data_IF_934810359478
#
_entry.id   IF_934810359478
#
_cell.length_a   1.000
_cell.length_b   1.000
_cell.length_c   1.000
_cell.angle_alpha   90.00
_cell.angle_beta   90.00
_cell.angle_gamma   90.00
#
_symmetry.space_group_name_H-M   'P 1'
#
loop_
_entity.id
_entity.type
_entity.pdbx_description
1 polymer ?
#
# COMPACT_ATOMS: atom_id res chain seq x y z
N UNK A 1 -14.58 -4.73 -6.98
CA UNK A 1 -13.84 -5.10 -5.76
C UNK A 1 -12.64 -4.32 -5.21
N UNK A 2 -11.51 -3.97 -5.88
CA UNK A 2 -10.60 -3.05 -5.86
C UNK A 2 -10.58 -2.16 -5.43
N UNK A 3 -11.53 -1.07 -6.15
CA UNK A 3 -12.24 0.13 -5.59
C UNK A 3 -12.76 0.41 -4.61
N UNK A 4 -13.39 -0.41 -4.12
CA UNK A 4 -14.47 -1.14 -3.19
C UNK A 4 -12.99 -1.01 -1.77
N UNK A 5 -12.10 -1.42 -1.76
CA UNK A 5 -11.73 -2.25 -1.10
C UNK A 5 -10.27 -0.97 -0.48
N UNK A 6 -9.84 -0.23 -1.54
CA UNK A 6 -9.26 1.13 -1.36
C UNK A 6 -9.70 2.56 -0.54
N UNK A 7 -10.95 2.27 -0.73
CA UNK A 7 -11.14 3.79 -1.01
C UNK A 7 -12.66 3.46 0.29
N UNK A 8 -13.45 2.31 0.76
CA UNK A 8 -14.95 2.14 1.42
C UNK A 8 -14.08 2.44 2.64
N UNK A 9 -14.24 3.52 3.51
CA UNK A 9 -14.64 3.81 4.33
C UNK A 9 -15.91 3.02 5.37
N UNK A 10 -15.75 1.85 5.59
CA UNK A 10 -16.40 0.75 5.86
C UNK A 10 -16.14 1.18 7.53
N UNK A 11 -17.03 1.09 8.14
CA UNK A 11 -17.26 1.57 9.62
C UNK A 11 -16.69 0.11 10.73
N UNK A 12 -16.41 -0.19 11.64
CA UNK A 12 -15.58 -1.30 12.05
C UNK A 12 -17.04 -2.62 12.58
N UNK A 13 -17.97 -1.90 12.71
CA UNK A 13 -19.11 -3.12 12.78
C UNK A 13 -19.38 -3.92 11.55
N UNK A 14 -19.64 -3.37 10.32
CA UNK A 14 -20.10 -3.67 9.02
C UNK A 14 -18.42 -5.07 8.42
N UNK A 15 -17.31 -4.12 8.49
CA UNK A 15 -16.01 -5.25 8.58
C UNK A 15 -16.19 -6.17 9.87
N UNK A 16 -16.65 -6.26 10.55
CA UNK A 16 -16.70 -7.50 11.75
C UNK A 16 -17.42 -8.22 11.46
N UNK A 17 -18.98 -7.68 11.02
CA UNK A 17 -19.77 -8.47 10.27
C UNK A 17 -19.46 -9.42 9.07
N UNK A 18 -18.53 -8.77 8.01
CA UNK A 18 -17.94 -9.47 7.00
C UNK A 18 -16.97 -10.78 7.76
N UNK A 19 -16.60 -10.44 8.54
CA UNK A 19 -15.53 -11.57 9.05
C UNK A 19 -16.44 -13.17 9.57
N UNK A 20 -17.38 -12.92 9.95
CA UNK A 20 -18.46 -13.83 10.26
C UNK A 20 -19.37 -14.40 9.28
N UNK A 21 -19.11 -13.71 7.71
CA UNK A 21 -20.29 -14.47 6.73
C UNK A 21 -18.89 -15.62 5.95
N UNK A 22 -19.76 -17.07 5.57
CA UNK A 22 -18.86 -18.20 5.36
C UNK A 22 -19.06 -18.04 3.99
N UNK A 23 -18.47 -17.28 3.28
CA UNK A 23 -18.67 -17.11 1.69
C UNK A 23 -17.30 -17.38 0.85
N UNK A 24 -17.06 -17.54 0.36
CA UNK A 24 -15.97 -17.86 -0.15
C UNK A 24 -15.41 -16.38 -0.78
N UNK A 25 -15.60 -15.58 -1.81
CA UNK A 25 -15.44 -14.35 -1.79
C UNK A 25 -14.74 -13.56 -0.71
N UNK A 26 -15.21 -13.43 0.35
CA UNK A 26 -15.33 -12.93 1.77
C UNK A 26 -14.03 -13.57 2.64
N UNK A 27 -13.95 -15.00 2.21
CA UNK A 27 -12.73 -15.47 2.59
C UNK A 27 -11.73 -15.42 2.01
N UNK A 28 -11.48 -14.86 1.05
CA UNK A 28 -10.45 -14.19 0.25
C UNK A 28 -10.19 -12.95 0.48
N UNK A 29 -10.79 -12.12 1.23
CA UNK A 29 -10.57 -11.05 1.16
C UNK A 29 -10.33 -10.87 2.68
N UNK A 30 -10.39 -11.78 4.07
CA UNK A 30 -10.54 -11.59 5.32
C UNK A 30 -8.95 -10.86 5.74
N UNK A 31 -8.16 -11.31 4.76
CA UNK A 31 -6.64 -10.40 5.73
C UNK A 31 -6.86 -8.84 5.20
N UNK A 32 -7.61 -8.71 4.15
CA UNK A 32 -7.76 -7.19 4.02
C UNK A 32 -9.04 -6.33 5.02
N UNK A 33 -9.62 -6.81 5.60
CA UNK A 33 -10.61 -6.80 6.31
C UNK A 33 -9.96 -6.83 7.48
N UNK A 34 -9.14 -7.92 8.14
CA UNK A 34 -8.13 -7.92 9.68
C UNK A 34 -6.92 -6.61 9.77
N UNK A 35 -6.74 -6.34 8.44
CA UNK A 35 -5.86 -5.36 8.03
C UNK A 35 -6.92 -3.75 7.94
N UNK A 36 -7.83 -3.64 7.88
CA UNK A 36 -8.33 -2.03 8.17
C UNK A 36 -9.31 -2.00 9.73
N UNK A 37 -9.73 -3.38 10.15
CA UNK A 37 -9.49 -3.13 11.64
C UNK A 37 -8.96 -3.17 12.72
N UNK A 38 -7.07 -3.56 12.67
CA UNK A 38 -6.57 -3.25 12.67
C UNK A 38 -6.03 -1.69 12.85
N UNK A 39 -5.95 -1.39 11.85
CA UNK A 39 -5.98 -0.25 11.43
C UNK A 39 -6.39 1.20 12.05
N UNK A 40 -7.84 0.83 11.92
CA UNK A 40 -8.60 1.50 13.07
C UNK A 40 -8.75 1.29 14.61
N UNK A 41 -7.87 0.33 15.12
CA UNK A 41 -7.11 0.85 16.52
C UNK A 41 -6.76 1.82 17.18
N UNK A 42 -7.38 1.78 18.15
CA UNK A 42 -6.09 3.71 19.17
C UNK A 42 -5.42 3.36 19.43
N UNK A 43 -4.05 4.11 18.90
CA UNK A 43 -2.66 3.96 19.50
C UNK A 43 -2.38 4.11 21.12
N UNK A 44 -3.25 4.36 22.11
CA UNK A 44 -3.24 4.28 23.40
C UNK A 44 -3.07 2.71 23.74
N UNK A 45 -3.84 1.93 23.01
CA UNK A 45 -3.78 0.36 23.15
C UNK A 45 -2.81 0.03 22.99
N UNK A 46 -2.04 0.03 21.69
CA UNK A 46 -1.27 -0.77 21.15
C UNK A 46 -0.23 0.43 20.32
N UNK A 47 1.51 0.68 20.98
CA UNK A 47 2.34 1.38 20.28
C UNK A 47 1.93 1.17 18.72
N UNK A 48 2.80 2.70 18.59
CA UNK A 48 2.44 2.74 17.06
C UNK A 48 3.40 2.07 16.23
N UNK A 49 4.36 1.40 16.10
CA UNK A 49 5.28 0.29 15.77
C UNK A 49 4.67 -1.36 15.85
N UNK A 50 3.98 -1.44 16.95
CA UNK A 50 4.09 -3.07 17.38
C UNK A 50 2.54 -2.86 16.31
N UNK A 51 1.69 -1.81 15.87
CA UNK A 51 0.50 -1.65 15.19
C UNK A 51 0.99 -1.91 14.01
N UNK A 52 1.98 -1.05 13.38
CA UNK A 52 2.65 -1.25 11.93
C UNK A 52 2.94 -2.94 11.49
N UNK A 53 3.41 -3.29 12.77
CA UNK A 53 3.62 -4.94 12.56
C UNK A 53 2.54 -5.58 12.34
N UNK A 54 1.79 -5.67 13.24
CA UNK A 54 0.30 -6.22 13.09
C UNK A 54 0.07 -6.40 12.02
N UNK A 55 -0.05 -5.18 11.46
CA UNK A 55 -0.56 -4.71 9.87
C UNK A 55 -0.10 -5.59 8.80
N UNK A 56 1.44 -5.41 9.04
CA UNK A 56 1.97 -6.36 7.89
C UNK A 56 1.94 -8.15 7.88
N UNK A 57 1.69 -8.10 9.56
CA UNK A 57 1.53 -10.01 9.92
C UNK A 57 0.37 -10.07 9.19
N UNK A 58 -1.01 -9.63 9.40
CA UNK A 58 -2.24 -10.24 8.91
C UNK A 58 -1.96 -9.90 7.11
N UNK A 59 -1.60 -8.86 6.92
CA UNK A 59 -0.84 -9.13 5.23
C UNK A 59 -0.20 -10.40 4.80
N UNK A 60 1.19 -10.70 5.62
CA UNK A 60 1.22 -11.68 4.98
C UNK A 60 1.36 -13.11 5.48
N UNK A 61 0.20 -12.97 6.52
CA UNK A 61 -0.11 -14.36 6.87
C UNK A 61 -1.73 -14.70 6.15
N UNK A 62 -1.77 -13.89 4.85
CA UNK A 62 -2.89 -14.06 4.23
C UNK A 62 -2.64 -16.05 3.44
N UNK A 63 -3.97 -16.61 3.57
CA UNK A 63 -4.08 -17.75 2.90
C UNK A 63 -4.32 -17.87 1.53
N UNK A 64 -3.18 -18.08 1.41
CA UNK A 64 -2.83 -18.11 0.14
C UNK A 64 -3.93 -19.39 -1.05
N UNK A 65 -4.70 -18.71 -1.71
CA UNK A 65 -5.15 -20.35 -2.40
C UNK A 65 -4.75 -20.02 -3.69
N UNK A 66 -5.29 -21.45 -4.78
CA UNK A 66 -4.82 -21.29 -6.12
C UNK A 66 -5.65 -20.21 -7.26
N UNK A 67 -6.60 -19.76 -6.33
CA UNK A 67 -7.69 -18.80 -7.42
C UNK A 67 -7.52 -17.20 -7.30
N UNK A 68 -6.79 -16.91 -5.97
CA UNK A 68 -5.81 -14.91 -5.70
C UNK A 68 -5.61 -15.24 -7.36
N UNK A 69 -6.24 -13.71 -7.27
CA UNK A 69 -5.83 -12.69 -9.02
C UNK A 69 -4.55 -11.88 -8.71
N UNK A 70 -3.75 -11.99 -10.17
CA UNK A 70 -2.84 -11.16 -10.06
C UNK A 70 -2.83 -9.54 -8.92
N UNK A 71 -4.28 -8.86 -8.75
CA UNK A 71 -4.69 -7.92 -8.66
C UNK A 71 -4.97 -7.94 -7.31
N UNK A 72 -5.32 -8.48 -6.43
CA UNK A 72 -5.15 -9.18 -5.33
C UNK A 72 -4.16 -9.25 -4.43
N UNK A 73 -3.09 -10.00 -5.12
CA UNK A 73 -1.12 -9.84 -5.22
C UNK A 73 -0.99 -8.15 -4.99
N UNK A 74 -1.14 -7.89 -6.29
CA UNK A 74 -0.28 -6.09 -6.23
C UNK A 74 -1.27 -5.59 -5.14
N UNK A 75 -2.15 -5.59 -4.51
CA UNK A 75 -3.48 -4.81 -3.79
C UNK A 75 -2.17 -4.86 -2.72
N UNK A 76 -2.66 -6.30 -2.30
CA UNK A 76 -1.78 -6.64 -0.55
C UNK A 76 -0.33 -6.29 -0.62
N UNK A 77 0.32 -6.16 -1.88
CA UNK A 77 1.84 -6.15 -1.38
C UNK A 77 1.69 -4.21 -1.52
N UNK A 78 0.86 -3.84 -2.17
CA UNK A 78 0.98 -2.35 -1.66
C UNK A 78 0.32 -1.86 -0.73
N UNK A 79 -0.25 -2.59 -0.16
CA UNK A 79 -0.52 -2.09 1.08
C UNK A 79 0.59 -2.22 2.22
N UNK A 80 1.07 -3.04 2.29
CA UNK A 80 2.69 -3.40 2.97
C UNK A 80 3.11 -2.33 2.85
N UNK A 81 3.79 -1.81 1.48
CA UNK A 81 4.21 -0.99 1.00
C UNK A 81 4.20 0.19 1.74
N UNK A 82 2.72 0.54 1.63
CA UNK A 82 2.31 1.98 2.16
C UNK A 82 2.60 1.59 3.59
N UNK A 83 2.41 0.01 5.02
CA UNK A 83 2.90 0.66 6.00
C UNK A 83 4.52 0.81 6.38
N UNK A 84 5.22 -0.09 5.49
CA UNK A 84 6.75 -0.01 5.74
C UNK A 84 7.14 1.45 5.06
N UNK A 85 6.28 2.11 4.46
CA UNK A 85 6.37 3.56 4.27
C UNK A 85 6.40 4.66 5.16
N UNK A 86 5.28 4.09 5.96
CA UNK A 86 4.66 4.78 7.32
C UNK A 86 5.88 4.76 7.92
N UNK A 87 6.89 3.73 8.70
CA UNK A 87 7.56 3.23 9.51
C UNK A 87 8.67 3.70 9.37
N UNK A 88 9.12 4.34 7.81
CA UNK A 88 10.68 4.92 7.78
C UNK A 88 11.42 3.84 6.64
N UNK A 89 10.76 2.56 7.20
CA UNK A 89 11.22 1.13 6.63
C UNK A 89 11.19 0.62 5.18
N UNK A 90 11.90 1.65 4.60
CA UNK A 90 12.29 2.01 2.92
C UNK A 90 13.24 0.99 2.73
N UNK A 91 14.46 0.16 2.66
CA UNK A 91 14.81 -0.66 2.32
C UNK A 91 14.16 -2.19 2.15
N UNK A 92 12.85 -2.40 2.88
CA UNK A 92 12.11 -3.63 2.57
C UNK A 92 11.04 -2.93 1.67
N UNK A 93 10.94 -1.84 0.92
CA UNK A 93 9.60 -1.36 -0.20
C UNK A 93 10.17 -2.00 -1.60
N UNK A 94 11.34 -1.63 -1.93
CA UNK A 94 12.42 -2.06 -3.31
C UNK A 94 11.92 -3.88 -3.48
N UNK A 95 12.67 -4.58 -2.03
CA UNK A 95 12.39 -6.22 -2.95
C UNK A 95 10.89 -6.31 -3.10
N UNK A 96 10.44 -5.91 -2.21
CA UNK A 96 8.88 -5.83 -2.16
C UNK A 96 8.03 -6.14 -3.53
N UNK A 97 8.67 -5.03 -3.82
CA UNK A 97 7.64 -4.07 -5.10
C UNK A 97 8.35 -4.21 -6.52
N UNK A 98 9.70 -4.51 -6.90
CA UNK A 98 10.49 -4.54 -8.02
C UNK A 98 10.05 -5.87 -9.05
N UNK A 99 9.70 -7.04 -8.31
CA UNK A 99 8.68 -7.78 -9.22
C UNK A 99 8.08 -7.68 -10.47
N UNK A 100 7.14 -6.92 -9.54
CA UNK A 100 5.96 -5.61 -10.37
C UNK A 100 6.44 -4.91 -11.64
N UNK A 101 7.87 -4.49 -12.04
CA UNK A 101 8.19 -3.51 -12.91
C UNK A 101 8.14 -3.98 -13.89
N UNK A 102 8.70 -5.14 -14.28
CA UNK A 102 8.23 -5.47 -15.71
C UNK A 102 6.75 -6.34 -16.27
N UNK A 103 6.17 -6.21 -15.19
CA UNK A 103 4.67 -6.61 -15.05
C UNK A 103 3.49 -5.33 -15.06
N UNK A 104 3.80 -4.07 -15.26
CA UNK A 104 3.24 -3.26 -14.90
C UNK A 104 2.01 -2.73 -15.14
N UNK A 105 2.30 -3.45 -16.82
CA UNK A 105 0.67 -3.47 -17.88
C UNK A 105 -0.38 -4.16 -17.08
N UNK A 106 -0.08 -5.75 -16.39
CA UNK A 106 -0.66 -6.27 -16.13
C UNK A 106 -1.65 -6.09 -14.98
N UNK A 107 -1.34 -4.69 -14.58
CA UNK A 107 -2.32 -4.08 -13.28
C UNK A 107 -3.24 -3.12 -13.85
N UNK A 108 -5.18 -3.85 -14.10
CA UNK A 108 -5.47 -3.24 -15.08
C UNK A 108 -6.47 -1.94 -14.57
N UNK A 109 -6.20 -2.09 -12.95
CA UNK A 109 -6.56 -0.82 -12.00
C UNK A 109 -5.60 0.37 -12.67
N UNK A 110 -5.91 1.47 -12.90
CA UNK A 110 -4.77 2.58 -13.35
C UNK A 110 -4.25 3.33 -12.31
N UNK A 111 -5.18 3.46 -11.22
CA UNK A 111 -4.75 3.81 -9.95
C UNK A 111 -3.71 3.11 -9.13
N UNK A 112 -3.80 1.89 -8.67
CA UNK A 112 -3.07 0.61 -8.30
C UNK A 112 -1.65 0.99 -9.02
N UNK A 113 -1.92 0.99 -10.60
CA UNK A 113 -0.32 0.70 -11.34
C UNK A 113 -0.04 2.02 -11.29
N UNK A 114 -0.16 2.99 -10.95
CA UNK A 114 0.52 4.65 -10.68
C UNK A 114 1.09 4.27 -9.20
N UNK A 115 0.30 3.87 -8.07
CA UNK A 115 0.74 4.10 -7.17
C UNK A 115 1.66 2.89 -6.85
N UNK A 116 1.84 1.45 -7.67
CA UNK A 116 3.09 1.00 -8.16
C UNK A 116 4.46 1.50 -8.50
N UNK A 117 3.69 2.04 -9.15
CA UNK A 117 4.77 2.70 -10.65
C UNK A 117 5.58 3.85 -9.19
N UNK A 118 5.15 4.38 -8.57
CA UNK A 118 5.45 5.54 -7.55
C UNK A 118 6.13 4.94 -6.55
N UNK A 119 5.51 3.53 -5.71
CA UNK A 119 6.11 3.13 -4.47
C UNK A 119 7.70 2.22 -5.38
N UNK A 120 7.32 1.71 -6.36
CA UNK A 120 8.86 1.40 -6.92
C UNK A 120 9.48 1.86 -6.87
N UNK A 121 9.75 3.60 -7.22
CA UNK A 121 10.61 4.70 -7.52
C UNK A 121 11.28 4.94 -5.68
N UNK A 122 10.51 5.20 -5.22
CA UNK A 122 10.54 5.55 -3.50
C UNK A 122 11.47 4.20 -3.05
N UNK A 123 11.09 2.96 -3.79
CA UNK A 123 12.52 1.75 -3.01
C UNK A 123 13.89 2.02 -4.15
N UNK A 124 13.24 2.27 -5.17
CA UNK A 124 14.73 2.26 -6.03
C UNK A 124 15.92 3.86 -5.66
N UNK A 125 15.09 5.05 -5.35
CA UNK A 125 15.45 6.14 -4.57
C UNK A 125 16.38 5.51 -3.68
N UNK A 126 15.66 5.40 -2.44
CA UNK A 126 16.45 4.43 -0.97
C UNK A 126 17.24 3.07 -0.93
N UNK A 127 17.44 2.93 -2.22
CA UNK A 127 18.79 1.86 -2.81
C UNK A 127 19.79 2.37 -3.32
N UNK A 128 19.52 3.68 -3.58
CA UNK A 128 20.75 4.27 -4.21
C UNK A 128 20.50 5.05 -5.63
N UNK A 129 19.40 4.89 -6.33
CA UNK A 129 18.83 5.16 -7.52
C UNK A 129 18.70 6.83 -7.38
N UNK A 130 19.64 8.11 -7.85
CA UNK A 130 19.15 9.42 -7.56
C UNK A 130 18.01 9.91 -8.91
N UNK A 131 17.49 8.92 -9.58
CA UNK A 131 16.34 9.68 -10.35
C UNK A 131 15.15 8.93 -9.85
N UNK A 132 15.03 8.11 -8.86
CA UNK A 132 13.81 7.85 -8.51
C UNK A 132 12.80 9.24 -8.20
N UNK A 133 13.36 9.90 -7.51
CA UNK A 133 12.48 11.14 -7.02
C UNK A 133 11.86 12.04 -8.17
N UNK A 134 12.42 12.35 -9.35
CA UNK A 134 12.06 12.31 -10.49
C UNK A 134 10.93 11.80 -11.31
N UNK A 135 11.40 10.44 -11.18
CA UNK A 135 10.27 9.29 -11.57
C UNK A 135 8.98 9.21 -10.79
N UNK A 136 9.03 8.91 -9.31
CA UNK A 136 7.77 9.67 -8.75
C UNK A 136 7.31 11.09 -8.85
N UNK A 137 7.70 11.88 -8.96
CA UNK A 137 7.15 12.94 -9.70
C UNK A 137 6.66 12.90 -10.84
N UNK A 138 6.61 12.02 -11.90
CA UNK A 138 5.74 11.63 -13.28
C UNK A 138 4.55 11.00 -12.81
N UNK A 139 4.54 10.08 -11.60
CA UNK A 139 3.67 9.20 -11.28
C UNK A 139 2.48 10.37 -10.70
N UNK A 140 3.06 10.99 -9.54
CA UNK A 140 2.19 12.46 -9.32
C UNK A 140 1.59 13.30 -10.32
N UNK A 141 2.05 13.93 -11.60
CA UNK A 141 1.78 14.46 -12.89
C UNK A 141 0.85 13.53 -13.08
N UNK A 142 0.91 12.14 -13.63
CA UNK A 142 0.11 11.09 -13.89
C UNK A 142 -1.46 10.89 -12.99
N UNK A 143 -1.06 11.23 -11.91
CA UNK A 143 -2.41 11.58 -11.02
C UNK A 143 -3.39 12.45 -10.98
N UNK A 144 -2.79 13.60 -11.44
CA UNK A 144 -3.27 14.62 -11.35
C UNK A 144 -4.11 14.93 -12.92
N UNK A 145 -3.12 14.82 -14.03
CA UNK A 145 -3.43 14.37 -15.29
C UNK A 145 -5.48 13.40 -15.31
N UNK A 146 -5.36 12.39 -14.10
CA UNK A 146 -6.36 11.39 -14.62
C UNK A 146 -7.11 11.98 -13.19
N UNK A 147 -7.17 12.94 -12.65
CA UNK A 147 -8.17 13.55 -11.81
C UNK A 147 -7.77 12.53 -10.16
N UNK A 148 -6.90 11.83 -9.86
CA UNK A 148 -6.85 11.23 -8.72
C UNK A 148 -6.21 11.56 -7.89
N UNK A 149 -7.11 12.69 -7.15
CA UNK A 149 -6.52 14.00 -6.42
C UNK A 149 -6.11 13.42 -5.13
N UNK A 150 -6.70 12.27 -4.33
CA UNK A 150 -6.48 11.23 -3.36
C UNK A 150 -5.09 10.85 -3.07
N UNK A 151 -4.80 10.26 -3.91
CA UNK A 151 -3.43 9.11 -4.86
C UNK A 151 -2.67 10.51 -4.24
N UNK A 152 -2.57 11.92 -5.69
CA UNK A 152 -1.39 12.79 -5.43
C UNK A 152 -1.13 13.18 -4.32
N UNK A 153 -2.25 13.33 -3.14
CA UNK A 153 -2.12 14.13 -2.13
C UNK A 153 -0.97 13.52 -1.13
N UNK A 154 -1.36 12.16 -1.54
CA UNK A 154 -0.55 10.45 -1.15
C UNK A 154 1.04 10.99 -1.12
N UNK A 155 1.35 11.29 -2.22
CA UNK A 155 2.35 10.34 -3.02
C UNK A 155 2.80 11.70 -2.80
N UNK A 156 2.67 13.32 -2.87
CA UNK A 156 3.25 14.28 -2.46
C UNK A 156 3.29 14.45 -1.01
N UNK A 157 2.93 13.94 0.05
CA UNK A 157 3.25 14.19 1.19
C UNK A 157 4.57 12.80 1.30
N UNK A 158 4.35 12.13 0.76
CA UNK A 158 5.68 11.10 0.56
C UNK A 158 6.69 11.60 0.08
N UNK A 159 7.26 12.55 -1.01
CA UNK A 159 8.11 13.04 -1.45
C UNK A 159 8.32 14.23 -0.67
N UNK A 160 7.32 14.63 0.02
CA UNK A 160 7.72 15.86 1.12
C UNK A 160 8.96 14.92 2.27
N UNK A 161 8.51 14.12 2.92
CA UNK A 161 9.20 12.84 4.28
C UNK A 161 10.44 12.91 3.74
N UNK A 162 10.57 12.31 2.17
CA UNK A 162 11.48 11.56 1.87
C UNK A 162 12.25 13.28 2.09
N UNK A 163 12.03 14.61 1.32
CA UNK A 163 13.06 15.62 1.25
C UNK A 163 13.53 16.12 2.44
N UNK A 164 12.54 15.91 3.67
CA UNK A 164 12.68 16.01 4.97
C UNK A 164 13.88 15.47 5.81
N UNK A 165 13.99 14.34 4.92
CA UNK A 165 14.97 13.58 5.68
C UNK A 165 16.20 13.86 5.06
N UNK A 166 16.67 13.76 4.15
CA UNK A 166 17.74 14.53 2.59
C UNK A 166 18.51 15.97 3.86
N UNK A 167 17.46 16.68 4.47
CA UNK A 167 17.84 17.93 4.97
C UNK A 167 18.15 17.82 5.59
N UNK A 168 17.75 16.61 6.89
CA UNK A 168 18.13 16.23 8.09
C UNK A 168 19.56 15.59 8.49
N UNK A 169 20.35 15.30 6.77
CA UNK A 169 21.25 14.38 7.01
C UNK A 169 22.64 14.63 6.21
N UNK A 170 22.25 16.16 5.88
CA UNK A 170 22.99 17.18 5.58
C UNK A 170 23.46 18.03 6.62
#
# INVERSE_FOLDING_TARGET
LSEFMLVADINSKNLRQMLLINNYSINRIKHIVRFKLEKQKSLSKIGKEQKIQNCIAILKNRIKTGMNTYIEHVYVDLLIANQLFSSKRYAEISPLLKKYQKRLHKIDVLEMRIFMEAFIQVGAFKSGDPLGPALQYMAIKKCRLYGFSRLENTLLKYLQLQQEQITRTM
#
